data_IF_067416332158
#
_entry.id   IF_067416332158
#
_cell.length_a   1.000
_cell.length_b   1.000
_cell.length_c   1.000
_cell.angle_alpha   90.00
_cell.angle_beta   90.00
_cell.angle_gamma   90.00
#
_symmetry.space_group_name_H-M   'P 1'
#
loop_
_entity.id
_entity.type
_entity.pdbx_description
1 polymer ?
#
# COMPACT_ATOMS: atom_id res chain seq x y z
N UNK A 1 16.45 16.37 22.61
CA UNK A 1 16.46 15.28 21.88
C UNK A 1 14.69 14.19 22.40
N UNK A 2 13.81 13.71 20.80
CA UNK A 2 12.75 13.28 21.20
C UNK A 2 13.22 12.21 21.68
N UNK A 3 12.56 11.68 22.23
CA UNK A 3 12.07 10.05 23.09
C UNK A 3 11.74 9.09 22.15
N UNK A 4 12.19 7.45 21.90
CA UNK A 4 12.52 6.67 21.04
C UNK A 4 10.67 6.43 20.85
N UNK A 5 9.24 6.88 21.93
CA UNK A 5 8.33 6.94 22.12
C UNK A 5 7.07 8.06 21.42
N UNK A 6 7.98 9.22 21.42
CA UNK A 6 7.53 10.42 20.91
C UNK A 6 7.96 10.25 19.01
N UNK A 7 9.07 9.65 19.00
CA UNK A 7 9.52 9.43 17.14
C UNK A 7 8.37 8.14 16.97
N UNK A 8 8.25 7.32 17.65
CA UNK A 8 7.03 6.18 17.09
C UNK A 8 5.78 6.96 16.90
N UNK A 9 5.20 7.59 17.96
CA UNK A 9 4.04 8.40 18.09
C UNK A 9 4.12 9.80 16.37
N UNK A 10 4.99 9.89 16.26
CA UNK A 10 5.44 10.84 15.32
C UNK A 10 5.07 10.08 13.97
N UNK A 11 5.98 9.26 13.87
CA UNK A 11 5.64 8.00 12.35
C UNK A 11 4.17 7.38 12.36
N UNK A 12 4.09 6.97 13.42
CA UNK A 12 2.10 6.60 13.67
C UNK A 12 1.07 7.44 12.99
N UNK A 13 1.43 8.48 13.20
CA UNK A 13 0.70 9.78 12.48
C UNK A 13 0.84 10.07 11.23
N UNK A 14 2.22 9.76 10.96
CA UNK A 14 2.29 10.17 9.27
C UNK A 14 1.80 8.77 8.42
N UNK A 15 2.43 7.85 9.32
CA UNK A 15 2.04 6.59 8.00
C UNK A 15 0.24 6.36 8.42
N UNK A 16 -0.25 6.74 9.32
CA UNK A 16 -2.11 6.92 9.53
C UNK A 16 -2.10 7.54 8.08
N UNK A 17 -1.97 9.04 8.38
CA UNK A 17 -2.01 10.21 7.20
C UNK A 17 -1.64 9.64 5.66
N UNK A 18 -1.02 8.92 5.29
CA UNK A 18 -0.84 8.11 4.02
C UNK A 18 -1.36 7.08 3.87
N UNK A 19 -1.82 6.75 4.43
CA UNK A 19 -2.47 5.21 4.46
C UNK A 19 -3.88 5.53 3.50
N UNK A 20 -4.08 6.97 4.27
CA UNK A 20 -5.48 7.45 3.50
C UNK A 20 -4.75 7.49 2.06
N UNK A 21 -4.25 7.98 1.88
CA UNK A 21 -3.90 8.66 0.23
C UNK A 21 -3.28 7.37 -0.08
N UNK A 22 -2.69 6.24 0.32
CA UNK A 22 -2.28 4.69 -0.22
C UNK A 22 -3.86 4.02 -0.87
N UNK A 23 -4.50 3.69 -0.11
CA UNK A 23 -6.29 3.58 -0.63
C UNK A 23 -6.67 4.57 -2.12
N UNK A 24 -6.59 5.41 -2.06
CA UNK A 24 -7.15 6.20 -3.27
C UNK A 24 -5.99 6.22 -4.03
N UNK A 25 -4.52 5.77 -4.15
CA UNK A 25 -3.64 5.59 -5.10
C UNK A 25 -4.10 4.08 -5.95
N UNK A 26 -4.33 2.99 -4.98
CA UNK A 26 -4.20 1.61 -5.35
C UNK A 26 -5.77 1.73 -6.19
N UNK A 27 -6.88 2.21 -5.75
CA UNK A 27 -7.73 2.10 -6.83
C UNK A 27 -7.68 2.76 -8.08
N UNK A 28 -6.52 3.70 -7.60
CA UNK A 28 -6.46 4.18 -9.47
C UNK A 28 -5.68 3.86 -9.76
N UNK A 29 -4.55 3.32 -9.61
CA UNK A 29 -3.73 2.05 -10.32
C UNK A 29 -4.28 1.15 -11.02
N UNK A 30 -5.09 0.46 -10.19
CA UNK A 30 -6.25 -0.90 -10.82
C UNK A 30 -6.33 -0.34 -12.14
N UNK A 31 -7.55 0.58 -12.14
CA UNK A 31 -7.80 1.34 -14.03
C UNK A 31 -6.57 0.72 -15.18
N UNK A 32 -6.16 1.68 -14.26
CA UNK A 32 -4.56 2.18 -15.28
C UNK A 32 -3.89 1.04 -15.67
N UNK A 33 -3.69 0.41 -14.64
CA UNK A 33 -3.01 -1.13 -14.93
C UNK A 33 -3.24 -2.13 -15.68
N UNK A 34 -5.27 -2.02 -15.74
CA UNK A 34 -5.88 -2.96 -16.60
C UNK A 34 -5.44 -2.36 -18.01
N UNK A 35 -5.54 -1.22 -18.48
CA UNK A 35 -5.66 -0.42 -19.72
C UNK A 35 -4.33 -0.28 -20.07
N UNK A 36 -3.42 0.16 -19.14
CA UNK A 36 -1.77 -0.33 -19.91
C UNK A 36 -1.86 -1.78 -20.37
N UNK A 37 -2.38 -2.63 -19.57
CA UNK A 37 -1.59 -4.18 -20.20
C UNK A 37 -2.58 -4.55 -21.39
N UNK A 38 -3.97 -4.18 -21.72
CA UNK A 38 -4.77 -4.72 -22.94
C UNK A 38 -3.93 -3.76 -23.59
N UNK A 39 -3.52 -2.33 -23.68
CA UNK A 39 -2.41 -1.58 -25.03
C UNK A 39 -1.64 -2.16 -25.48
N UNK A 40 -0.97 -3.09 -24.30
CA UNK A 40 0.67 -3.63 -24.45
C UNK A 40 0.12 -4.81 -25.53
N UNK A 41 -0.80 -5.23 -26.01
CA UNK A 41 -1.06 -6.53 -27.13
C UNK A 41 -0.21 -7.96 -26.86
N UNK A 42 -0.22 -8.34 -25.96
CA UNK A 42 -0.30 -9.45 -24.75
C UNK A 42 -1.27 -10.72 -25.62
N UNK A 43 -1.90 -10.83 -26.51
CA UNK A 43 -3.34 -11.50 -26.57
C UNK A 43 -4.25 -11.44 -25.88
N UNK A 44 -5.21 -12.22 -26.29
CA UNK A 44 -6.54 -12.11 -25.69
C UNK A 44 -6.66 -12.86 -24.20
N UNK A 45 -6.09 -14.39 -24.46
CA UNK A 45 -6.09 -15.19 -22.87
C UNK A 45 -5.06 -14.24 -21.96
N UNK A 46 -3.66 -13.54 -22.31
CA UNK A 46 -2.57 -12.91 -21.37
C UNK A 46 -3.68 -11.82 -20.43
N UNK A 47 -4.38 -10.91 -21.80
CA UNK A 47 -5.41 -9.79 -20.81
C UNK A 47 -6.19 -10.33 -20.21
N UNK A 48 -7.09 -11.17 -20.57
CA UNK A 48 -8.09 -11.64 -19.66
C UNK A 48 -7.30 -11.91 -18.08
N UNK A 49 -6.69 -12.99 -18.65
CA UNK A 49 -5.57 -13.45 -16.76
C UNK A 49 -5.31 -12.19 -15.78
N UNK A 50 -4.70 -11.43 -16.76
CA UNK A 50 -4.48 -10.03 -16.02
C UNK A 50 -5.14 -10.02 -15.59
N UNK A 51 -6.50 -8.94 -16.07
CA UNK A 51 -7.74 -8.53 -15.25
C UNK A 51 -8.46 -8.83 -14.15
N UNK A 52 -8.70 -10.19 -14.88
CA UNK A 52 -9.25 -11.21 -12.96
C UNK A 52 -8.50 -11.30 -11.89
N UNK A 53 -7.12 -11.09 -12.40
CA UNK A 53 -6.22 -11.08 -11.32
C UNK A 53 -6.27 -9.90 -10.68
N UNK A 54 -6.29 -8.73 -11.35
CA UNK A 54 -6.13 -7.28 -10.60
C UNK A 54 -8.17 -6.96 -10.01
N UNK A 55 -8.66 -7.64 -10.47
CA UNK A 55 -10.28 -7.68 -10.26
C UNK A 55 -10.11 -8.45 -8.64
N UNK A 56 -9.88 -9.38 -9.19
CA UNK A 56 -9.84 -10.23 -7.58
C UNK A 56 -8.55 -9.70 -6.40
N UNK A 57 -7.79 -9.10 -6.64
CA UNK A 57 -6.78 -8.38 -5.52
C UNK A 57 -7.89 -7.25 -4.48
N UNK A 58 -7.12 -7.43 -3.88
CA UNK A 58 -7.63 -6.33 -2.59
C UNK A 58 -6.39 -5.69 -2.12
N UNK A 59 -7.30 -4.52 -1.67
CA UNK A 59 -5.85 -3.43 -0.99
C UNK A 59 -5.89 -3.91 0.61
N UNK A 60 -4.28 -4.21 1.01
CA UNK A 60 -4.21 -4.24 2.69
C UNK A 60 -3.65 -3.44 3.07
N UNK A 61 -4.85 -1.92 3.82
CA UNK A 61 -3.97 -1.21 4.70
C UNK A 61 -2.76 -1.23 5.86
N UNK A 62 -1.69 -0.23 5.52
CA UNK A 62 -0.62 -0.85 6.40
C UNK A 62 -1.20 -0.18 7.87
N UNK A 63 -0.80 -1.41 8.57
CA UNK A 63 -1.11 -1.42 9.95
C UNK A 63 -0.08 -0.15 11.19
N UNK A 64 -0.51 1.09 10.89
CA UNK A 64 0.32 2.13 11.77
C UNK A 64 0.54 1.87 13.08
N UNK A 65 -0.38 0.90 13.65
CA UNK A 65 0.25 0.87 15.57
C UNK A 65 0.70 -0.46 15.13
N UNK A 66 0.73 -1.48 14.37
CA UNK A 66 2.14 -2.48 14.69
C UNK A 66 3.29 -1.94 14.09
N UNK A 67 3.04 -1.18 13.17
CA UNK A 67 4.49 -0.45 12.41
C UNK A 67 5.45 0.66 13.85
N UNK A 68 4.57 1.11 14.97
CA UNK A 68 4.90 1.83 15.82
C UNK A 68 5.20 1.22 16.69
N UNK A 69 4.83 -0.03 17.39
CA UNK A 69 5.73 -1.04 18.19
C UNK A 69 6.52 -1.75 18.06
N UNK A 70 6.60 -2.29 16.42
CA UNK A 70 7.65 -2.91 15.88
C UNK A 70 8.92 -1.93 15.95
N UNK A 71 8.39 -0.92 15.53
CA UNK A 71 9.52 0.24 15.53
C UNK A 71 10.34 1.09 16.63
N UNK A 72 9.47 1.11 17.98
CA UNK A 72 10.22 1.74 19.22
C UNK A 72 10.92 0.17 19.54
N UNK A 73 10.52 -1.03 19.39
CA UNK A 73 11.28 -1.76 20.24
C UNK A 73 12.28 -1.95 19.41
N UNK A 74 12.54 -2.29 17.83
CA UNK A 74 13.72 -2.16 17.20
C UNK A 74 14.66 -1.14 17.58
N UNK A 75 14.29 0.13 18.55
CA UNK A 75 15.19 1.13 18.38
C UNK A 75 15.70 1.31 19.71
N UNK A 76 15.13 0.43 20.52
CA UNK A 76 15.81 0.13 22.41
C UNK A 76 16.54 -0.87 22.06
N UNK A 77 16.90 -1.68 21.27
CA UNK A 77 17.85 -2.85 20.74
C UNK A 77 19.40 -2.01 20.79
#
# INVERSE_FOLDING_TARGET
MATIAEMAAKGQKNLARKAVQMASGYAAARARMTAGFAAAGFGPTRTKNYSDGIAAATYVAPDAAKWAKNWAAKMAE
#
